data_IF_144100494886
#
_entry.id   IF_144100494886
#
_cell.length_a   1.000
_cell.length_b   1.000
_cell.length_c   1.000
_cell.angle_alpha   90.00
_cell.angle_beta   90.00
_cell.angle_gamma   90.00
#
_symmetry.space_group_name_H-M   'P 1'
#
loop_
_entity.id
_entity.type
_entity.pdbx_description
1 polymer ?
#
# COMPACT_ATOMS: atom_id res chain seq x y z
N UNK A 1 -32.00 8.41 -66.78
CA UNK A 1 -32.51 8.77 -65.76
C UNK A 1 -32.82 8.29 -64.55
N UNK A 2 -31.94 7.04 -64.56
CA UNK A 2 -31.90 6.02 -62.95
C UNK A 2 -30.94 6.23 -62.41
N UNK A 3 -29.50 6.30 -62.77
CA UNK A 3 -28.53 6.42 -62.29
C UNK A 3 -28.56 7.77 -61.20
N UNK A 4 -28.68 9.44 -61.88
CA UNK A 4 -28.76 10.41 -61.27
C UNK A 4 -29.43 10.27 -59.98
N UNK A 5 -30.63 9.80 -60.10
CA UNK A 5 -31.26 9.65 -58.41
C UNK A 5 -30.68 8.53 -57.79
N UNK A 6 -29.74 8.08 -58.02
CA UNK A 6 -29.39 7.14 -57.15
C UNK A 6 -28.32 7.31 -56.31
N UNK A 7 -27.17 8.25 -56.74
CA UNK A 7 -25.92 9.09 -56.33
C UNK A 7 -26.44 10.10 -55.48
N UNK A 8 -27.86 10.99 -55.70
CA UNK A 8 -28.05 11.80 -54.86
C UNK A 8 -28.47 11.41 -53.38
N UNK A 9 -29.37 10.04 -53.71
CA UNK A 9 -29.84 9.45 -52.24
C UNK A 9 -28.60 9.20 -51.38
N UNK A 10 -27.73 8.53 -52.05
CA UNK A 10 -26.48 8.54 -51.47
C UNK A 10 -25.62 9.13 -50.35
N UNK A 11 -25.72 10.54 -51.03
CA UNK A 11 -24.67 11.67 -50.49
C UNK A 11 -25.47 12.21 -49.95
N UNK A 12 -26.88 12.22 -49.77
CA UNK A 12 -27.76 12.56 -48.68
C UNK A 12 -27.89 11.66 -47.29
N UNK A 13 -27.99 10.42 -47.53
CA UNK A 13 -27.68 9.41 -46.39
C UNK A 13 -26.12 9.47 -45.57
N UNK A 14 -25.14 9.66 -46.39
CA UNK A 14 -23.80 10.04 -46.21
C UNK A 14 -23.71 11.55 -45.14
N UNK A 15 -24.14 12.30 -45.80
CA UNK A 15 -24.09 13.69 -44.99
C UNK A 15 -24.71 13.64 -43.77
N UNK A 16 -26.30 13.34 -43.84
CA UNK A 16 -27.14 12.58 -42.76
C UNK A 16 -26.21 12.16 -41.24
N UNK A 17 -25.53 10.60 -42.11
CA UNK A 17 -24.66 9.90 -40.87
C UNK A 17 -23.82 10.92 -40.30
N UNK A 18 -22.93 12.07 -40.88
CA UNK A 18 -21.57 12.74 -40.74
C UNK A 18 -22.40 13.97 -39.81
N UNK A 19 -23.62 14.24 -40.00
CA UNK A 19 -24.20 15.33 -39.13
C UNK A 19 -24.46 14.52 -37.58
N UNK A 20 -25.08 13.58 -37.67
CA UNK A 20 -25.20 12.54 -36.35
C UNK A 20 -24.50 12.46 -35.58
N UNK A 21 -23.02 11.78 -36.12
CA UNK A 21 -21.90 12.14 -36.04
C UNK A 21 -20.97 12.76 -35.05
N UNK A 22 -21.23 14.23 -35.74
CA UNK A 22 -20.71 15.27 -34.79
C UNK A 22 -21.52 15.92 -34.04
N UNK A 23 -22.87 15.59 -33.92
CA UNK A 23 -23.80 15.75 -32.77
C UNK A 23 -23.04 14.58 -31.44
N UNK A 24 -23.31 13.40 -31.65
CA UNK A 24 -22.72 13.16 -30.66
C UNK A 24 -21.95 13.46 -29.71
N UNK A 25 -20.20 13.23 -30.89
CA UNK A 25 -19.14 13.72 -30.36
C UNK A 25 -19.20 15.02 -29.94
N UNK A 26 -19.90 16.20 -30.39
CA UNK A 26 -20.17 17.25 -29.09
C UNK A 26 -20.99 16.90 -28.05
N UNK A 27 -21.83 16.01 -27.91
CA UNK A 27 -22.65 15.64 -26.56
C UNK A 27 -21.69 15.11 -25.44
N UNK A 28 -20.76 14.15 -26.39
CA UNK A 28 -19.54 13.40 -25.67
C UNK A 28 -18.69 14.97 -24.94
N UNK A 29 -18.35 15.24 -25.83
CA UNK A 29 -17.26 16.61 -25.35
C UNK A 29 -18.05 17.28 -24.42
N UNK A 30 -19.69 17.40 -24.33
CA UNK A 30 -20.27 18.34 -23.47
C UNK A 30 -20.14 17.72 -21.93
N UNK A 31 -20.48 16.69 -21.86
CA UNK A 31 -20.53 15.48 -20.79
C UNK A 31 -19.24 15.15 -20.20
N UNK A 32 -18.11 15.06 -21.00
CA UNK A 32 -16.74 14.99 -20.60
C UNK A 32 -16.30 16.36 -19.89
N UNK A 33 -16.75 17.23 -19.99
CA UNK A 33 -16.61 19.07 -19.52
C UNK A 33 -17.31 18.94 -18.58
N UNK A 34 -18.52 18.61 -18.67
CA UNK A 34 -19.31 18.63 -17.18
C UNK A 34 -19.05 17.73 -15.80
N UNK A 35 -18.26 16.50 -16.17
CA UNK A 35 -17.68 15.18 -15.69
C UNK A 35 -16.12 16.40 -15.41
N UNK A 36 -15.77 16.91 -15.74
CA UNK A 36 -14.64 17.55 -15.67
C UNK A 36 -14.65 19.18 -14.25
N UNK A 37 -15.99 19.77 -14.73
CA UNK A 37 -16.20 20.91 -13.96
C UNK A 37 -16.52 20.38 -12.44
N UNK A 38 -17.30 19.15 -12.64
CA UNK A 38 -18.20 18.48 -11.11
C UNK A 38 -16.86 17.87 -10.23
N UNK A 39 -15.78 17.23 -11.04
CA UNK A 39 -14.90 17.20 -10.07
C UNK A 39 -13.96 17.67 -9.63
N UNK A 40 -13.47 19.09 -10.60
CA UNK A 40 -13.33 20.16 -10.24
C UNK A 40 -13.86 20.98 -9.21
N UNK A 41 -14.76 21.20 -8.67
CA UNK A 41 -16.05 21.51 -7.90
C UNK A 41 -16.05 20.87 -6.50
N UNK A 42 -16.21 19.49 -7.19
CA UNK A 42 -16.18 18.46 -5.98
C UNK A 42 -14.75 18.70 -5.15
N UNK A 43 -13.34 18.74 -5.94
CA UNK A 43 -11.90 19.39 -5.39
C UNK A 43 -12.12 20.03 -4.60
N UNK A 44 -12.68 21.56 -5.19
CA UNK A 44 -12.65 22.86 -4.59
C UNK A 44 -13.62 22.87 -3.58
N UNK A 45 -14.47 21.90 -3.00
CA UNK A 45 -14.87 22.06 -1.84
C UNK A 45 -14.57 21.13 -0.74
N UNK A 46 -13.45 20.73 -0.83
CA UNK A 46 -13.11 19.54 -0.37
C UNK A 46 -11.47 20.11 0.37
N UNK A 47 -11.40 21.43 0.08
CA UNK A 47 -9.96 22.23 0.66
C UNK A 47 -10.84 23.45 1.46
N UNK A 48 -11.58 22.86 2.88
CA UNK A 48 -11.27 23.76 3.79
C UNK A 48 -9.99 23.51 4.28
N UNK A 49 -9.05 24.43 4.45
CA UNK A 49 -7.95 24.34 5.03
C UNK A 49 -8.20 24.35 6.37
N UNK A 50 -8.90 23.24 6.74
CA UNK A 50 -8.82 22.37 8.22
C UNK A 50 -7.28 21.92 7.88
N UNK A 51 -6.19 22.89 8.87
CA UNK A 51 -5.01 22.48 9.75
C UNK A 51 -5.38 20.98 9.87
N UNK A 52 -4.71 19.93 9.50
CA UNK A 52 -4.96 18.43 10.15
C UNK A 52 -5.02 18.58 11.62
N UNK A 53 -6.45 18.57 11.86
CA UNK A 53 -6.54 18.84 13.29
C UNK A 53 -5.63 18.72 14.29
N UNK A 54 -4.52 19.08 14.85
CA UNK A 54 -3.85 18.42 16.28
C UNK A 54 -4.94 17.25 16.65
N UNK A 55 -4.36 16.37 17.01
CA UNK A 55 -4.99 15.17 17.38
C UNK A 55 -5.73 15.39 18.89
N UNK A 56 -7.28 15.74 18.97
CA UNK A 56 -7.92 16.17 19.81
C UNK A 56 -7.77 14.84 20.86
N UNK A 57 -7.08 15.24 22.14
CA UNK A 57 -6.41 14.30 23.11
C UNK A 57 -7.96 14.52 23.52
N UNK A 58 -8.19 12.91 24.11
CA UNK A 58 -9.50 12.74 25.19
C UNK A 58 -8.22 13.31 26.51
N UNK A 59 -8.95 14.08 27.71
CA UNK A 59 -7.97 13.82 28.50
C UNK A 59 -8.40 12.54 29.58
N UNK A 60 -7.47 11.98 29.77
CA UNK A 60 -7.27 10.78 30.22
C UNK A 60 -6.24 10.04 31.01
N UNK A 61 -6.31 9.63 32.26
CA UNK A 61 -4.90 9.31 32.91
C UNK A 61 -4.45 8.63 32.73
N UNK A 62 -3.47 8.32 31.63
CA UNK A 62 -2.63 7.31 31.56
C UNK A 62 -1.38 7.33 32.34
N UNK A 63 -1.08 6.40 33.27
CA UNK A 63 -0.43 6.51 34.28
C UNK A 63 1.13 6.37 34.35
N UNK A 64 1.50 6.20 32.94
CA UNK A 64 3.16 5.50 32.69
C UNK A 64 3.84 6.55 32.06
N UNK A 65 3.59 7.74 31.43
CA UNK A 65 4.29 8.83 30.74
C UNK A 65 3.72 10.16 30.32
N UNK A 66 4.82 10.66 30.28
CA UNK A 66 4.36 12.30 30.24
C UNK A 66 3.63 12.50 28.70
N UNK A 67 3.32 13.79 28.99
CA UNK A 67 2.25 14.21 27.57
C UNK A 67 3.57 14.34 26.74
N UNK A 68 4.52 14.84 26.77
CA UNK A 68 5.24 14.61 25.43
C UNK A 68 5.57 13.16 24.75
N UNK A 69 6.42 12.10 25.66
CA UNK A 69 6.31 10.76 25.85
C UNK A 69 5.03 9.97 24.80
N UNK A 70 4.31 10.23 25.44
CA UNK A 70 2.47 10.37 24.50
C UNK A 70 2.45 10.64 23.35
N UNK A 71 2.64 11.67 23.27
CA UNK A 71 2.43 12.74 22.00
C UNK A 71 3.56 12.19 20.29
N UNK A 72 4.81 11.34 21.41
CA UNK A 72 5.84 10.68 20.96
C UNK A 72 5.34 9.50 20.12
N UNK A 73 5.08 8.50 21.08
CA UNK A 73 4.56 7.54 20.60
C UNK A 73 3.04 7.62 20.20
N UNK A 74 2.34 8.69 19.96
CA UNK A 74 1.30 8.51 19.32
C UNK A 74 1.86 8.81 17.52
N UNK A 75 2.73 9.97 17.38
CA UNK A 75 3.01 10.06 16.20
C UNK A 75 3.48 8.52 15.97
N UNK A 76 4.68 7.98 16.08
CA UNK A 76 4.99 6.31 15.66
C UNK A 76 3.42 5.42 15.37
N UNK A 77 2.16 5.31 16.01
CA UNK A 77 1.29 4.39 15.89
C UNK A 77 0.36 5.03 14.56
N UNK A 78 0.44 6.48 14.85
CA UNK A 78 -0.23 7.06 13.74
C UNK A 78 0.76 6.53 12.38
N UNK A 79 2.15 6.73 11.97
CA UNK A 79 3.00 6.08 11.22
C UNK A 79 2.78 4.60 10.94
N UNK A 80 2.55 3.61 11.88
CA UNK A 80 3.01 2.38 11.52
C UNK A 80 0.96 2.01 11.27
N UNK A 81 0.32 2.64 11.47
CA UNK A 81 -0.99 2.74 10.51
C UNK A 81 -1.28 2.74 9.45
N UNK A 82 -0.34 4.23 9.37
CA UNK A 82 0.00 4.46 7.66
C UNK A 82 0.22 3.54 6.79
N UNK A 83 1.87 2.97 7.35
CA UNK A 83 2.52 2.32 6.49
C UNK A 83 1.80 0.56 6.44
N UNK A 84 1.31 0.07 7.32
CA UNK A 84 0.65 -1.14 7.68
C UNK A 84 -0.49 -1.29 6.51
N UNK A 85 -1.62 -0.04 6.62
CA UNK A 85 -2.75 0.57 5.47
C UNK A 85 -1.69 0.20 3.77
N UNK A 86 -0.69 0.92 3.70
CA UNK A 86 0.05 0.75 2.86
C UNK A 86 0.52 -0.56 1.96
N UNK A 87 1.11 -1.23 2.96
CA UNK A 87 1.37 -2.57 2.61
C UNK A 87 0.25 -3.22 2.44
N UNK A 88 -0.75 -3.59 3.48
CA UNK A 88 -1.83 -4.07 2.83
C UNK A 88 -2.60 -3.88 1.37
N UNK A 89 -2.36 -2.94 1.00
CA UNK A 89 -2.86 -2.25 -0.40
C UNK A 89 -2.01 -2.51 -1.51
N UNK A 90 -0.58 -2.71 -1.47
CA UNK A 90 0.68 -2.80 -1.30
C UNK A 90 -0.02 -5.17 -2.01
N UNK A 91 -0.15 -5.40 -0.77
CA UNK A 91 -0.19 -7.30 -1.17
C UNK A 91 -1.46 -7.49 -1.87
N UNK A 92 -2.35 -6.42 -1.75
CA UNK A 92 -3.60 -6.91 -2.78
C UNK A 92 -3.31 -6.02 -3.92
N UNK A 93 -2.84 -5.65 -4.21
CA UNK A 93 -2.16 -4.86 -5.54
C UNK A 93 -1.30 -6.27 -5.85
N UNK A 94 -0.54 -6.77 -5.44
CA UNK A 94 0.33 -8.23 -5.57
C UNK A 94 -0.46 -9.40 -6.43
N UNK A 95 -1.45 -9.42 -5.43
CA UNK A 95 -2.37 -10.61 -5.41
C UNK A 95 -3.47 -10.81 -6.70
N UNK A 96 -3.54 -9.72 -7.14
CA UNK A 96 -4.53 -9.42 -8.54
C UNK A 96 -3.39 -9.16 -9.56
N UNK A 97 -3.02 -9.05 -9.45
CA UNK A 97 -1.53 -8.87 -10.97
C UNK A 97 -0.67 -9.69 -11.15
N UNK A 98 -0.49 -10.85 -10.17
CA UNK A 98 1.19 -11.35 -10.00
C UNK A 98 0.92 -12.79 -11.57
N UNK A 99 1.51 -13.09 -12.09
CA UNK A 99 1.45 -14.24 -12.86
C UNK A 99 2.54 -14.89 -12.54
N UNK A 100 2.91 -16.04 -13.54
CA UNK A 100 4.18 -16.95 -13.76
C UNK A 100 3.36 -18.38 -13.01
N UNK A 101 4.71 -19.66 -13.01
CA UNK A 101 4.94 -20.30 -12.67
C UNK A 101 4.01 -20.92 -10.78
N UNK A 102 4.61 -19.75 -10.17
CA UNK A 102 4.05 -19.05 -8.72
C UNK A 102 2.58 -18.82 -8.49
N UNK A 103 1.93 -18.41 -9.48
CA UNK A 103 0.56 -17.80 -9.52
C UNK A 103 0.03 -18.16 -8.41
N UNK A 104 -0.48 -19.51 -8.23
CA UNK A 104 -1.67 -19.55 -7.47
C UNK A 104 -0.95 -19.89 -6.04
N UNK A 105 -0.10 -20.64 -5.41
CA UNK A 105 0.69 -20.13 -4.24
C UNK A 105 1.02 -18.98 -3.69
N UNK A 106 1.61 -18.11 -4.73
CA UNK A 106 1.72 -16.34 -4.14
C UNK A 106 0.87 -15.66 -4.23
N UNK A 107 -0.60 -15.93 -5.29
CA UNK A 107 -2.14 -15.64 -5.04
C UNK A 107 -2.92 -15.67 -3.49
N UNK A 108 -2.98 -17.04 -2.97
CA UNK A 108 -3.39 -17.33 -1.73
C UNK A 108 -2.00 -16.72 -0.64
N UNK A 109 -1.08 -16.59 -0.61
CA UNK A 109 -0.02 -16.37 0.36
C UNK A 109 0.10 -14.82 0.10
N UNK A 110 -0.35 -13.79 -0.82
CA UNK A 110 -0.36 -12.44 -0.85
C UNK A 110 -1.84 -11.96 -0.41
N UNK A 111 -3.20 -12.88 -0.42
CA UNK A 111 -3.91 -12.47 0.17
C UNK A 111 -3.93 -12.97 1.80
N UNK A 112 -3.44 -13.97 2.57
CA UNK A 112 -2.65 -13.89 3.75
C UNK A 112 -2.30 -12.85 4.30
N UNK A 113 -0.68 -12.59 3.59
CA UNK A 113 -0.66 -11.19 3.98
C UNK A 113 -1.47 -10.13 4.32
N UNK A 114 -1.91 -9.89 3.23
CA UNK A 114 -2.95 -8.37 3.15
C UNK A 114 -3.56 -8.53 4.40
N UNK A 115 -4.57 -9.51 4.57
CA UNK A 115 -5.12 -9.52 5.87
C UNK A 115 -4.32 -9.55 6.71
N UNK A 116 -3.06 -10.03 7.27
CA UNK A 116 -2.27 -9.59 8.21
C UNK A 116 -2.10 -8.51 8.71
N UNK A 117 -1.46 -7.76 7.17
CA UNK A 117 -1.11 -6.21 7.63
C UNK A 117 -2.46 -5.18 7.95
N UNK A 118 -3.73 -5.96 7.45
CA UNK A 118 -4.86 -5.36 7.82
C UNK A 118 -5.55 -5.41 8.95
N UNK A 119 -5.14 -6.64 9.66
CA UNK A 119 -5.19 -6.70 11.05
C UNK A 119 -4.29 -5.60 12.07
N UNK A 120 -2.69 -6.18 11.79
CA UNK A 120 -2.00 -5.01 12.35
C UNK A 120 -2.03 -3.76 12.43
N UNK A 121 -2.65 -3.06 10.91
CA UNK A 121 -3.03 -1.76 11.28
C UNK A 121 -4.39 -0.62 12.11
N UNK A 122 -5.11 -2.11 12.44
CA UNK A 122 -6.01 -1.57 13.56
C UNK A 122 -5.35 -1.60 14.81
N UNK A 123 -4.74 -2.99 15.37
CA UNK A 123 -4.12 -3.12 16.55
C UNK A 123 -3.45 -1.64 16.83
N UNK A 124 -2.57 -0.88 15.72
CA UNK A 124 -1.70 0.42 16.08
C UNK A 124 -2.82 1.17 15.83
N UNK A 125 -3.90 1.33 15.07
CA UNK A 125 -5.18 2.34 15.40
C UNK A 125 -5.15 2.45 16.72
N UNK A 126 -6.02 1.43 17.40
CA UNK A 126 -6.86 1.06 18.60
C UNK A 126 -5.51 1.75 19.38
N UNK A 127 -4.28 1.50 19.60
CA UNK A 127 -3.51 1.66 20.38
C UNK A 127 -2.74 3.22 20.51
N UNK A 128 -3.72 3.90 19.46
CA UNK A 128 -2.99 5.43 19.13
C UNK A 128 -4.69 5.60 20.18
N UNK A 129 -5.74 5.29 20.07
CA UNK A 129 -6.84 5.75 20.45
C UNK A 129 -6.81 5.64 21.95
N UNK A 130 -6.23 4.46 22.11
CA UNK A 130 -6.07 4.38 23.90
C UNK A 130 -4.94 5.44 24.49
N UNK A 131 -4.10 5.91 23.40
CA UNK A 131 -3.12 7.25 24.03
C UNK A 131 -3.77 8.58 24.04
N UNK A 132 -5.07 8.41 23.77
CA UNK A 132 -6.02 9.56 23.77
C UNK A 132 -5.92 10.20 22.53
N UNK A 133 -5.66 10.00 21.44
CA UNK A 133 -5.40 10.48 20.28
C UNK A 133 -6.11 9.83 18.73
N UNK A 134 -6.64 10.82 18.14
CA UNK A 134 -7.08 10.57 16.55
C UNK A 134 -6.17 9.79 15.96
N UNK A 135 -6.94 9.11 15.01
CA UNK A 135 -6.53 8.35 13.53
C UNK A 135 -6.59 8.70 12.31
N UNK A 136 -5.59 9.10 11.71
CA UNK A 136 -5.88 9.36 10.01
C UNK A 136 -5.42 8.48 9.37
N UNK A 137 -6.41 7.58 8.69
CA UNK A 137 -6.38 6.18 7.97
C UNK A 137 -7.10 7.02 6.74
N UNK A 138 -6.98 7.37 6.28
CA UNK A 138 -7.90 8.52 5.19
C UNK A 138 -6.71 7.70 3.50
N UNK A 139 -7.25 7.64 2.51
CA UNK A 139 -6.30 7.14 1.53
C UNK A 139 -5.38 8.43 0.94
N UNK A 140 -5.78 9.56 1.06
CA UNK A 140 -4.84 11.01 1.06
C UNK A 140 -4.12 11.06 2.09
N UNK A 141 -4.00 10.33 2.88
CA UNK A 141 -3.09 10.63 3.95
C UNK A 141 -2.01 9.80 4.10
N UNK A 142 -2.13 8.21 3.89
CA UNK A 142 -1.68 6.90 3.32
C UNK A 142 -0.86 7.30 1.92
N UNK A 143 -1.11 7.71 1.04
CA UNK A 143 -0.43 8.19 -0.01
C UNK A 143 0.84 9.39 0.13
N UNK A 144 0.31 10.32 0.76
CA UNK A 144 1.28 11.47 1.28
C UNK A 144 2.24 10.55 1.82
N UNK A 145 2.35 9.84 3.14
CA UNK A 145 2.74 9.90 4.40
C UNK A 145 2.85 8.67 4.57
N UNK A 146 2.89 7.66 3.98
CA UNK A 146 3.78 6.60 3.93
C UNK A 146 4.87 6.57 3.37
N UNK A 147 5.84 5.44 4.48
CA UNK A 147 7.34 5.78 4.62
C UNK A 147 7.37 4.24 2.86
N UNK A 148 6.50 3.46 2.77
CA UNK A 148 6.36 2.16 1.79
C UNK A 148 6.61 3.21 0.12
N UNK A 149 7.51 2.61 -0.17
CA UNK A 149 7.41 3.12 -1.67
C UNK A 149 6.39 2.57 -2.51
N UNK A 150 5.46 2.62 -3.30
CA UNK A 150 4.69 2.53 -4.33
C UNK A 150 4.65 1.05 -4.90
N UNK A 151 3.81 0.66 -5.07
CA UNK A 151 3.93 -0.84 -5.81
C UNK A 151 3.70 -0.30 -7.75
N UNK A 152 4.09 -1.19 -8.35
CA UNK A 152 3.65 -0.17 -9.81
C UNK A 152 2.69 -1.10 -10.44
N UNK A 153 2.05 -0.53 -11.10
CA UNK A 153 -0.13 -1.01 -11.41
C UNK A 153 0.82 -1.79 -12.47
N UNK A 154 -0.52 -2.92 -12.84
CA UNK A 154 -0.37 -3.46 -13.73
C UNK A 154 0.26 -5.33 -13.69
N UNK A 155 0.22 -5.83 -14.64
CA UNK A 155 1.02 -7.42 -14.28
C UNK A 155 2.43 -7.18 -14.06
N UNK A 156 2.52 -8.06 -13.14
CA UNK A 156 3.61 -8.32 -12.63
C UNK A 156 4.48 -10.21 -11.86
N UNK A 157 5.60 -10.03 -12.84
CA UNK A 157 6.11 -11.49 -13.01
C UNK A 157 6.20 -11.94 -11.20
N UNK A 158 6.09 -13.44 -10.90
CA UNK A 158 5.90 -13.73 -9.62
C UNK A 158 7.70 -13.73 -8.88
N UNK A 159 8.95 -13.55 -9.70
CA UNK A 159 10.14 -13.08 -9.18
C UNK A 159 10.21 -11.49 -9.11
N UNK A 160 9.32 -10.76 -9.96
CA UNK A 160 9.48 -9.08 -9.95
C UNK A 160 8.35 -8.72 -8.39
N UNK A 161 7.35 -8.95 -8.31
CA UNK A 161 6.39 -9.68 -7.18
C UNK A 161 7.56 -9.60 -5.83
N UNK A 162 7.92 -11.21 -5.82
CA UNK A 162 8.41 -11.64 -4.80
C UNK A 162 9.64 -10.45 -4.11
N UNK A 163 10.37 -9.90 -4.78
CA UNK A 163 11.82 -9.11 -4.66
C UNK A 163 11.02 -7.20 -4.33
N UNK A 164 9.82 -6.62 -5.01
CA UNK A 164 9.79 -5.57 -4.42
C UNK A 164 8.93 -5.77 -3.32
N UNK A 165 8.13 -7.05 -3.01
CA UNK A 165 7.41 -7.11 -1.87
C UNK A 165 8.07 -7.26 -0.76
N UNK A 166 9.90 -8.19 -0.81
CA UNK A 166 10.96 -8.25 0.29
C UNK A 166 11.65 -6.55 0.29
N UNK A 167 11.35 -5.49 -0.11
CA UNK A 167 12.04 -4.87 -0.54
C UNK A 167 11.69 -3.44 0.49
N UNK A 168 9.74 -3.98 0.13
CA UNK A 168 9.14 -2.96 1.22
C UNK A 168 8.72 -3.20 2.28
N UNK A 169 8.69 -4.64 2.72
CA UNK A 169 8.88 -5.22 4.03
C UNK A 169 9.79 -4.70 4.46
N UNK A 170 11.08 -5.06 4.41
CA UNK A 170 12.26 -4.62 4.97
C UNK A 170 11.97 -3.20 5.32
N UNK A 171 11.63 -2.04 4.64
CA UNK A 171 11.11 -0.95 4.56
C UNK A 171 10.91 -0.78 5.53
N UNK A 172 9.58 -1.39 6.59
CA UNK A 172 8.94 -1.69 7.36
C UNK A 172 9.54 -1.94 8.74
N UNK A 173 10.45 -3.36 8.00
CA UNK A 173 10.92 -3.87 9.43
C UNK A 173 11.75 -2.82 10.32
N UNK A 174 13.00 -2.34 9.36
CA UNK A 174 13.74 -1.31 9.61
C UNK A 174 13.46 -0.17 10.73
N UNK A 175 11.64 0.10 10.52
CA UNK A 175 11.35 1.31 11.03
C UNK A 175 10.53 0.48 12.92
N UNK A 176 9.98 -0.30 12.23
CA UNK A 176 9.63 -1.53 13.58
C UNK A 176 10.37 -1.40 14.67
N UNK A 177 11.86 -2.06 14.35
CA UNK A 177 13.10 -1.68 15.20
C UNK A 177 13.35 -0.76 15.85
N UNK A 178 13.75 0.27 14.98
CA UNK A 178 13.71 1.63 15.48
C UNK A 178 12.37 1.86 16.09
N UNK A 179 11.66 2.29 16.13
CA UNK A 179 9.98 1.99 17.43
C UNK A 179 10.63 1.43 18.54
N UNK A 180 10.76 -0.04 18.47
CA UNK A 180 10.72 -0.86 19.55
C UNK A 180 11.87 -0.03 20.41
N UNK A 181 13.20 0.29 20.27
CA UNK A 181 14.64 1.04 20.49
C UNK A 181 13.85 1.83 21.32
N UNK A 182 13.62 2.67 20.54
CA UNK A 182 12.45 4.39 20.93
C UNK A 182 11.39 3.87 21.91
N UNK A 183 11.07 2.96 21.90
CA UNK A 183 9.19 3.06 23.24
C UNK A 183 9.87 2.28 24.15
N UNK A 184 10.39 1.42 23.87
CA UNK A 184 10.95 0.39 25.39
C UNK A 184 10.86 0.75 26.47
N UNK A 185 11.56 1.95 26.87
CA UNK A 185 11.94 2.77 28.13
C UNK A 185 10.67 3.94 28.41
N UNK A 186 10.10 4.05 27.43
CA UNK A 186 8.99 4.60 27.77
C UNK A 186 7.34 4.43 27.62
N UNK A 187 7.10 3.48 26.95
CA UNK A 187 6.28 2.70 26.53
C UNK A 187 6.10 1.66 26.51
N UNK A 188 6.23 0.60 27.64
CA UNK A 188 6.45 -0.54 27.47
C UNK A 188 5.69 -1.77 26.71
N UNK A 189 4.06 -1.17 26.84
CA UNK A 189 2.83 -2.12 26.04
C UNK A 189 3.04 -1.67 24.61
N UNK A 190 3.36 -0.85 24.21
CA UNK A 190 3.55 0.09 22.72
C UNK A 190 4.83 -0.83 22.34
N UNK A 191 5.75 -1.18 23.21
CA UNK A 191 7.22 -1.95 22.51
C UNK A 191 6.71 -2.72 22.46
N UNK A 192 6.23 -3.88 23.28
CA UNK A 192 5.59 -5.15 23.14
C UNK A 192 4.71 -5.54 22.16
N UNK A 193 3.82 -4.45 21.28
CA UNK A 193 2.75 -4.69 20.11
C UNK A 193 4.15 -4.56 19.02
N UNK A 194 5.24 -3.86 18.97
CA UNK A 194 6.04 -3.68 18.12
C UNK A 194 6.79 -5.10 17.93
N UNK A 195 6.84 -5.44 18.98
CA UNK A 195 7.55 -6.72 19.14
C UNK A 195 6.95 -7.61 18.50
N UNK A 196 6.09 -7.85 18.62
CA UNK A 196 4.85 -8.68 18.32
C UNK A 196 4.23 -8.84 16.46
N UNK A 197 4.58 -7.30 16.04
CA UNK A 197 4.94 -7.31 15.13
C UNK A 197 6.12 -7.65 14.05
N UNK A 198 7.29 -7.45 14.46
CA UNK A 198 8.65 -7.42 14.19
C UNK A 198 9.09 -9.31 13.91
N UNK A 199 7.97 -9.61 14.79
CA UNK A 199 7.72 -11.29 14.90
C UNK A 199 7.21 -11.58 13.41
N UNK A 200 6.36 -11.29 12.74
CA UNK A 200 5.75 -11.47 11.89
C UNK A 200 6.23 -11.30 10.67
N UNK A 201 6.38 -9.83 10.67
CA UNK A 201 7.66 -9.04 9.49
C UNK A 201 8.96 -10.37 9.22
N UNK A 202 9.21 -10.31 10.14
CA UNK A 202 10.85 -11.07 10.02
C UNK A 202 10.03 -12.29 9.46
N UNK A 203 9.07 -13.26 9.84
CA UNK A 203 8.57 -14.62 9.35
C UNK A 203 8.54 -14.24 7.68
N UNK A 204 7.71 -12.82 7.20
CA UNK A 204 7.34 -13.28 6.04
C UNK A 204 8.08 -12.66 5.15
N UNK A 205 9.29 -11.87 5.55
CA UNK A 205 10.69 -11.57 4.97
C UNK A 205 11.31 -12.80 4.45
N UNK A 206 11.19 -13.87 5.52
CA UNK A 206 12.09 -15.35 5.58
C UNK A 206 11.49 -15.91 4.22
N UNK A 207 9.83 -15.96 4.44
CA UNK A 207 8.92 -16.98 3.84
C UNK A 207 9.29 -16.60 2.10
N UNK A 208 9.21 -14.93 1.71
CA UNK A 208 9.23 -14.41 0.75
C UNK A 208 10.50 -15.01 -0.04
N UNK A 209 11.74 -14.86 0.92
CA UNK A 209 12.93 -14.72 0.34
C UNK A 209 12.97 -16.31 0.17
N UNK A 210 12.50 -17.22 0.62
CA UNK A 210 12.51 -18.79 0.24
C UNK A 210 12.03 -18.91 -1.10
N UNK A 211 11.28 -18.60 -2.05
CA UNK A 211 10.14 -18.33 -3.03
C UNK A 211 11.43 -17.93 -3.88
N UNK A 212 12.44 -17.41 -3.88
CA UNK A 212 13.57 -16.59 -4.73
C UNK A 212 14.56 -17.68 -4.95
N UNK A 213 14.68 -18.77 -3.74
CA UNK A 213 15.79 -19.59 -3.84
C UNK A 213 15.36 -20.96 -5.22
N UNK A 214 16.94 -20.68 -6.06
CA UNK A 214 17.04 -21.77 -6.81
C UNK A 214 16.82 -23.12 -6.17
N UNK A 215 15.78 -23.79 -7.31
CA UNK A 215 16.08 -25.78 -6.65
C UNK A 215 17.21 -26.12 -6.58
N UNK A 216 17.34 -26.77 -5.14
CA UNK A 216 18.47 -27.61 -5.00
C UNK A 216 19.72 -26.86 -4.08
N UNK A 217 19.08 -25.41 -3.84
CA UNK A 217 20.02 -25.04 -2.56
C UNK A 217 19.74 -23.91 -1.76
N UNK A 218 19.92 -24.22 -0.35
CA UNK A 218 20.10 -22.93 0.35
C UNK A 218 21.08 -21.70 -0.20
N UNK A 219 20.80 -20.78 -0.78
CA UNK A 219 21.59 -19.87 -1.57
C UNK A 219 23.04 -19.85 -1.30
N UNK A 220 24.23 -19.70 -1.72
CA UNK A 220 25.77 -19.93 -1.57
C UNK A 220 25.60 -19.09 -0.67
N UNK A 221 25.14 -17.75 -0.27
CA UNK A 221 25.36 -16.91 0.41
C UNK A 221 25.06 -16.38 2.26
N UNK A 222 24.62 -17.90 1.89
CA UNK A 222 24.03 -17.97 3.66
C UNK A 222 25.15 -18.10 4.41
N UNK A 223 25.52 -17.06 5.49
CA UNK A 223 26.54 -16.91 6.88
C UNK A 223 27.04 -18.76 7.26
N UNK A 224 26.44 -19.61 7.15
CA UNK A 224 26.68 -20.79 8.20
C UNK A 224 27.43 -21.44 6.95
N UNK A 225 26.88 -21.54 5.44
CA UNK A 225 27.66 -22.32 4.44
C UNK A 225 29.39 -21.63 4.28
N UNK A 226 29.37 -20.31 4.60
CA UNK A 226 30.83 -19.47 4.99
C UNK A 226 31.46 -20.35 5.60
N UNK A 227 31.06 -20.20 7.03
CA UNK A 227 31.68 -21.69 8.15
C UNK A 227 32.03 -22.73 7.53
N UNK A 228 30.92 -23.66 7.08
CA UNK A 228 31.43 -24.54 6.75
C UNK A 228 32.23 -25.20 5.57
N UNK A 229 32.60 -23.91 5.06
CA UNK A 229 33.78 -24.09 3.61
C UNK A 229 34.90 -23.56 4.45
N UNK A 230 34.97 -22.73 5.85
CA UNK A 230 36.20 -22.37 6.25
C UNK A 230 37.03 -23.93 7.13
N UNK A 231 35.67 -24.69 7.43
CA UNK A 231 35.67 -25.15 8.46
C UNK A 231 36.57 -26.91 7.80
N UNK A 232 36.35 -26.90 6.14
CA UNK A 232 36.49 -28.03 5.39
C UNK A 232 37.84 -27.23 4.52
N UNK A 233 38.74 -26.22 4.66
CA UNK A 233 39.59 -25.88 4.17
C UNK A 233 40.77 -25.78 5.38
N UNK A 234 40.65 -25.93 6.57
CA UNK A 234 41.04 -25.96 7.85
C UNK A 234 42.37 -27.00 8.03
N UNK A 235 43.19 -26.75 7.09
CA UNK A 235 44.67 -27.89 7.42
C UNK A 235 45.94 -26.84 7.59
#
# INVERSE_FOLDING_TARGET
MIIVVALTTIATASFAQNQQEQKEIQANKSTQQEVKTRAASAMGKGQSNEKMGQPKRIEDSYPLTSNADREKISKMMQQMTVDLLSLFNQYKEAHWNVNGPLYLPLHDYYQEQADYYRLQADIFAERNLQLGYSVDGRYSTISKTSNIPDFPAGYITDNESLKLLIDRVTVLQKQVYTYITESNTIDPVTSNKLQDLAYGVDKNIWKLRIHLQKPGGLGEDLPWKAQQSRDRTGN
#
